data_IF_407669332769
#
_entry.id   IF_407669332769
#
_cell.length_a   1.000
_cell.length_b   1.000
_cell.length_c   1.000
_cell.angle_alpha   90.00
_cell.angle_beta   90.00
_cell.angle_gamma   90.00
#
_symmetry.space_group_name_H-M   'P 1'
#
loop_
_entity.id
_entity.type
_entity.pdbx_description
1 polymer ?
#
# COMPACT_ATOMS: atom_id res chain seq x y z
N UNK A 1 10.87 14.37 -26.22
CA UNK A 1 10.41 15.41 -25.80
C UNK A 1 9.14 14.80 -24.77
N UNK A 2 9.04 15.56 -23.55
CA UNK A 2 8.03 15.76 -22.32
C UNK A 2 6.77 16.17 -23.18
N UNK A 3 5.98 15.41 -23.88
CA UNK A 3 4.58 16.07 -23.82
C UNK A 3 4.00 16.44 -22.72
N UNK A 4 3.74 18.37 -22.84
CA UNK A 4 3.21 18.44 -21.84
C UNK A 4 1.78 18.01 -21.32
N UNK A 5 2.25 17.40 -19.88
CA UNK A 5 0.88 16.28 -19.84
C UNK A 5 -0.71 17.56 -19.03
N UNK A 6 -1.31 17.70 -19.07
CA UNK A 6 -2.25 18.58 -19.16
C UNK A 6 -2.80 18.75 -17.76
N UNK A 7 -2.14 18.23 -16.83
CA UNK A 7 -1.91 18.46 -15.52
C UNK A 7 -1.05 18.15 -14.64
N UNK A 8 -0.77 19.13 -13.83
CA UNK A 8 -0.04 19.22 -12.66
C UNK A 8 0.50 17.54 -11.77
N UNK A 9 1.87 17.56 -12.35
CA UNK A 9 2.56 16.27 -11.45
C UNK A 9 3.42 16.81 -10.33
N UNK A 10 2.84 16.42 -8.92
CA UNK A 10 3.86 17.35 -8.07
C UNK A 10 4.08 16.49 -6.78
N UNK A 11 4.95 16.16 -5.83
CA UNK A 11 4.60 15.69 -4.47
C UNK A 11 3.33 16.70 -3.53
N UNK A 12 3.46 17.43 -3.84
CA UNK A 12 2.26 18.39 -2.77
C UNK A 12 1.20 17.42 -3.23
N UNK A 13 0.41 16.75 -3.62
CA UNK A 13 -0.40 16.63 -4.33
C UNK A 13 -0.78 15.06 -3.78
N UNK A 14 0.04 14.42 -3.18
CA UNK A 14 -0.17 13.00 -2.86
C UNK A 14 -1.13 12.92 -1.27
N UNK A 15 -1.20 13.77 -0.96
CA UNK A 15 -2.01 13.80 0.12
C UNK A 15 -3.80 13.60 -0.08
N UNK A 16 -3.84 14.25 -1.77
CA UNK A 16 -5.16 14.88 -2.29
C UNK A 16 -6.06 13.98 -1.88
N UNK A 17 -7.52 14.10 -1.79
CA UNK A 17 -8.89 13.06 -1.05
C UNK A 17 -9.62 13.88 -2.13
N UNK A 18 -9.97 13.17 -3.05
CA UNK A 18 -11.12 13.44 -3.97
C UNK A 18 -13.06 12.73 -3.34
N UNK A 19 -13.54 13.25 -2.72
CA UNK A 19 -14.76 13.14 -2.25
C UNK A 19 -15.98 13.23 -3.61
N UNK A 20 -16.73 12.37 -3.01
CA UNK A 20 -18.28 12.46 -3.84
C UNK A 20 -18.59 13.41 -4.52
N UNK A 21 -18.63 14.39 -4.13
CA UNK A 21 -19.08 15.86 -4.72
C UNK A 21 -17.99 16.76 -6.27
N UNK A 22 -16.60 16.43 -6.17
CA UNK A 22 -15.57 16.42 -6.76
C UNK A 22 -15.20 15.59 -7.78
N UNK A 23 -16.22 14.38 -7.73
CA UNK A 23 -15.83 12.82 -8.24
C UNK A 23 -16.05 12.51 -9.45
N UNK A 24 -15.50 12.44 -10.72
CA UNK A 24 -15.37 12.22 -12.44
C UNK A 24 -16.22 10.98 -12.15
N UNK A 25 -14.95 9.79 -12.13
CA UNK A 25 -14.95 8.59 -11.86
C UNK A 25 -14.11 7.65 -11.32
N UNK A 26 -14.75 6.85 -10.55
CA UNK A 26 -14.20 5.78 -9.80
C UNK A 26 -13.80 4.37 -10.71
N UNK A 27 -12.52 3.89 -9.95
CA UNK A 27 -12.00 2.84 -11.06
C UNK A 27 -11.62 1.73 -10.24
N UNK A 28 -11.67 0.42 -10.27
CA UNK A 28 -11.65 -0.51 -8.94
C UNK A 28 -12.49 -0.28 -8.07
N UNK A 29 -11.72 -0.36 -6.43
CA UNK A 29 -12.53 -0.15 -5.17
C UNK A 29 -13.33 -1.28 -4.56
N UNK A 30 -14.39 -0.74 -3.53
CA UNK A 30 -14.92 -1.81 -3.27
C UNK A 30 -16.14 -2.14 -3.95
N UNK A 31 -16.80 -1.50 -5.04
CA UNK A 31 -17.79 -1.49 -5.92
C UNK A 31 -17.44 -2.12 -7.24
N UNK A 32 -16.32 -2.67 -7.43
CA UNK A 32 -15.45 -3.46 -8.79
C UNK A 32 -14.12 -4.11 -8.79
N UNK A 33 -13.52 -4.08 -9.40
CA UNK A 33 -12.76 -4.94 -9.26
C UNK A 33 -11.61 -4.47 -10.25
N UNK A 34 -10.13 -5.03 -9.67
CA UNK A 34 -8.98 -4.23 -9.90
C UNK A 34 -8.06 -4.74 -9.69
N UNK A 35 -6.13 -4.19 -10.38
CA UNK A 35 -5.22 -4.33 -9.21
C UNK A 35 -4.36 -3.84 -10.36
N UNK A 36 -2.99 -3.65 -9.73
CA UNK A 36 -2.03 -3.10 -9.97
C UNK A 36 -0.70 -4.64 -10.08
N UNK A 37 0.06 -4.54 -10.92
CA UNK A 37 1.30 -5.63 -10.94
C UNK A 37 2.25 -4.67 -11.41
N UNK A 38 3.56 -5.06 -10.98
CA UNK A 38 4.74 -4.85 -11.93
C UNK A 38 5.44 -6.10 -12.22
N UNK A 39 6.13 -6.42 -13.30
CA UNK A 39 6.90 -7.67 -13.63
C UNK A 39 8.17 -7.08 -14.29
N UNK A 40 9.22 -8.19 -13.96
CA UNK A 40 10.51 -7.94 -14.52
C UNK A 40 10.42 -8.78 -16.16
N UNK A 41 10.91 -7.98 -17.28
CA UNK A 41 11.07 -8.24 -18.40
C UNK A 41 12.17 -8.63 -18.69
N UNK A 42 12.86 -9.05 -20.03
CA UNK A 42 14.01 -8.71 -20.40
C UNK A 42 14.18 -7.93 -21.19
N UNK A 43 15.10 -6.72 -21.40
CA UNK A 43 14.99 -5.81 -22.60
C UNK A 43 14.90 -6.05 -23.51
N UNK A 44 14.63 -7.01 -24.31
CA UNK A 44 14.11 -7.22 -25.87
C UNK A 44 12.70 -7.20 -25.85
N UNK A 45 11.74 -7.97 -24.18
CA UNK A 45 10.29 -8.04 -24.79
C UNK A 45 9.89 -6.82 -24.25
N UNK A 46 10.18 -5.68 -23.72
CA UNK A 46 9.80 -4.39 -23.55
C UNK A 46 9.87 -3.25 -24.17
N UNK A 47 8.99 -2.74 -24.76
CA UNK A 47 8.64 -1.50 -26.18
C UNK A 47 8.61 -0.24 -25.02
N UNK A 48 10.28 0.02 -24.78
CA UNK A 48 9.94 1.34 -23.67
C UNK A 48 9.14 2.17 -24.07
N UNK A 49 8.17 3.17 -23.08
CA UNK A 49 7.12 4.39 -23.36
C UNK A 49 5.93 3.78 -23.62
N UNK A 50 5.80 2.47 -24.29
CA UNK A 50 4.48 2.38 -24.90
C UNK A 50 3.34 2.16 -23.81
N UNK A 51 2.29 2.41 -24.19
CA UNK A 51 1.09 1.94 -23.15
C UNK A 51 0.02 1.71 -24.10
N UNK A 52 -0.69 0.66 -23.93
CA UNK A 52 -1.69 0.01 -24.09
C UNK A 52 -2.97 -0.05 -23.26
N UNK A 53 -4.16 0.29 -23.83
CA UNK A 53 -5.18 0.63 -23.19
C UNK A 53 -6.43 -0.34 -23.77
N UNK A 54 -6.69 -1.24 -22.68
CA UNK A 54 -7.95 -2.33 -22.95
C UNK A 54 -9.23 -2.37 -22.39
N UNK A 55 -10.17 -1.66 -23.54
CA UNK A 55 -11.73 -1.49 -22.72
C UNK A 55 -11.55 0.15 -22.41
N UNK A 56 -12.84 0.86 -22.37
CA UNK A 56 -13.18 2.30 -22.27
C UNK A 56 -12.26 3.24 -21.70
N UNK A 57 -12.06 3.95 -22.58
CA UNK A 57 -11.27 5.29 -21.99
C UNK A 57 -12.15 6.03 -21.06
N UNK A 58 -11.23 6.77 -20.53
CA UNK A 58 -11.79 8.22 -19.71
C UNK A 58 -12.98 9.43 -20.20
N UNK A 59 -12.75 9.74 -21.93
CA UNK A 59 -13.61 9.76 -22.61
C UNK A 59 -14.88 9.32 -22.70
N UNK A 60 -14.95 8.02 -22.78
CA UNK A 60 -16.21 7.04 -22.79
C UNK A 60 -16.63 7.05 -21.47
N UNK A 61 -16.32 7.11 -20.37
CA UNK A 61 -16.75 7.13 -19.35
C UNK A 61 -17.63 8.29 -18.60
N UNK A 62 -19.21 7.52 -18.18
CA UNK A 62 -20.10 8.34 -17.53
C UNK A 62 -19.51 9.22 -16.27
N UNK A 63 -19.68 10.35 -15.86
CA UNK A 63 -19.43 11.13 -14.46
C UNK A 63 -20.26 10.30 -13.49
N UNK A 64 -19.96 9.83 -12.47
CA UNK A 64 -20.59 9.50 -11.30
C UNK A 64 -20.34 7.49 -11.14
N UNK A 65 -19.99 7.25 -12.59
CA UNK A 65 -19.81 5.95 -12.54
C UNK A 65 -18.38 4.91 -11.91
N UNK A 66 -18.82 3.61 -11.74
CA UNK A 66 -17.20 3.45 -11.15
C UNK A 66 -16.92 2.24 -12.38
N UNK A 67 -16.03 1.91 -12.56
CA UNK A 67 -15.19 1.08 -13.65
C UNK A 67 -14.55 0.02 -13.07
N UNK A 68 -14.17 -1.25 -13.72
CA UNK A 68 -12.96 -1.90 -13.50
C UNK A 68 -11.58 -1.51 -13.71
N UNK A 69 -10.38 -1.89 -13.24
CA UNK A 69 -9.60 -1.07 -13.52
C UNK A 69 -8.10 -1.99 -13.08
N UNK A 70 -7.31 -2.38 -14.47
CA UNK A 70 -6.09 -2.77 -13.80
C UNK A 70 -4.99 -1.89 -14.50
N UNK A 71 -3.96 -2.44 -13.87
CA UNK A 71 -2.31 -1.71 -14.43
C UNK A 71 -1.30 -2.84 -14.32
N UNK A 72 -0.98 -2.70 -15.47
CA UNK A 72 0.24 -3.93 -15.61
C UNK A 72 1.43 -3.06 -15.98
N UNK A 73 2.52 -3.08 -15.37
CA UNK A 73 3.95 -2.41 -15.85
C UNK A 73 5.09 -3.34 -16.59
N UNK A 74 5.62 -3.63 -17.02
CA UNK A 74 6.32 -4.51 -17.69
C UNK A 74 7.60 -3.65 -17.63
N UNK A 75 8.74 -4.01 -16.42
CA UNK A 75 9.80 -2.86 -16.66
C UNK A 75 11.34 -3.96 -16.65
N UNK A 76 12.34 -3.17 -17.66
CA UNK A 76 13.02 -3.95 -17.85
C UNK A 76 14.61 -2.78 -17.69
N UNK A 77 15.71 -3.44 -17.08
CA UNK A 77 17.52 -2.92 -17.07
C UNK A 77 18.14 -3.47 -17.03
N UNK A 78 19.76 -3.55 -17.18
CA UNK A 78 20.67 -4.03 -16.26
C UNK A 78 20.44 -4.97 -15.05
N UNK A 79 19.67 -4.08 -13.73
CA UNK A 79 19.63 -4.19 -12.70
C UNK A 79 18.31 -4.90 -11.99
N UNK A 80 17.22 -4.48 -13.04
CA UNK A 80 16.10 -5.05 -13.06
C UNK A 80 15.80 -6.37 -12.44
N UNK A 81 15.75 -7.24 -11.51
CA UNK A 81 15.64 -8.47 -10.95
C UNK A 81 13.86 -8.66 -10.48
N UNK A 82 13.32 -9.75 -10.25
CA UNK A 82 12.08 -10.19 -9.96
C UNK A 82 11.86 -9.84 -8.79
N UNK A 83 12.99 -9.63 -7.70
CA UNK A 83 12.98 -9.15 -6.18
C UNK A 83 12.49 -7.69 -6.41
N UNK A 84 12.58 -7.03 -6.88
CA UNK A 84 12.47 -5.59 -6.76
C UNK A 84 11.03 -4.92 -8.07
N UNK A 85 10.01 -6.33 -7.66
CA UNK A 85 9.02 -6.11 -8.21
C UNK A 85 8.18 -5.48 -7.33
N UNK A 86 7.98 -5.69 -6.03
CA UNK A 86 6.88 -5.62 -5.70
C UNK A 86 7.45 -4.06 -4.43
N UNK A 87 8.73 -3.51 -4.47
CA UNK A 87 9.15 -2.34 -4.80
C UNK A 87 9.19 -1.11 -5.14
N UNK A 88 9.07 -1.86 -6.80
CA UNK A 88 8.55 -0.74 -7.60
C UNK A 88 7.17 -0.64 -7.69
N UNK A 89 6.17 -1.76 -7.29
CA UNK A 89 4.82 -1.97 -7.73
C UNK A 89 4.34 -1.19 -6.52
N UNK A 90 4.72 -1.21 -5.22
CA UNK A 90 4.71 -0.02 -3.86
C UNK A 90 4.49 1.51 -4.54
N UNK A 91 5.44 1.96 -5.47
CA UNK A 91 6.06 3.37 -5.77
C UNK A 91 4.80 3.73 -6.58
N UNK A 92 4.27 3.56 -7.34
CA UNK A 92 2.85 3.21 -7.55
C UNK A 92 1.64 4.11 -7.44
N UNK A 93 1.86 3.61 -5.86
CA UNK A 93 0.98 4.19 -5.07
C UNK A 93 1.19 5.96 -5.22
N UNK A 94 2.86 6.43 -4.98
CA UNK A 94 3.05 7.78 -4.64
C UNK A 94 2.98 8.06 -6.00
N UNK A 95 3.14 7.82 -6.92
CA UNK A 95 3.42 8.10 -8.30
C UNK A 95 1.87 8.16 -8.95
N UNK A 96 1.64 8.05 -9.18
CA UNK A 96 -0.18 8.53 -9.13
C UNK A 96 -0.76 9.26 -8.20
N UNK A 97 -0.29 9.67 -7.00
CA UNK A 97 -1.12 10.42 -6.13
C UNK A 97 -0.24 11.72 -6.84
N UNK A 98 1.13 11.93 -7.52
CA UNK A 98 2.02 12.83 -7.74
C UNK A 98 0.59 14.06 -8.52
N UNK A 99 -0.22 13.01 -9.48
CA UNK A 99 -0.75 13.51 -10.42
C UNK A 99 -2.43 14.28 -9.71
N UNK A 100 -2.27 15.63 -9.78
CA UNK A 100 -3.25 16.69 -9.94
C UNK A 100 -4.48 15.74 -9.70
N UNK A 101 -5.65 15.83 -9.16
CA UNK A 101 -7.08 15.73 -9.27
C UNK A 101 -6.85 13.98 -9.77
N UNK A 102 -6.20 13.14 -9.36
CA UNK A 102 -5.80 11.64 -9.29
C UNK A 102 -5.71 11.16 -7.97
N UNK A 103 -6.45 10.35 -7.45
CA UNK A 103 -6.46 9.91 -6.28
C UNK A 103 -6.41 8.33 -6.38
N UNK A 104 -5.03 7.51 -6.11
CA UNK A 104 -4.52 5.60 -5.81
C UNK A 104 -4.64 5.88 -4.19
N UNK A 105 -5.49 4.40 -4.02
CA UNK A 105 -5.29 3.98 -2.29
C UNK A 105 -5.06 2.52 -2.73
N UNK A 106 -4.46 1.60 -1.61
CA UNK A 106 -4.06 0.52 -1.50
C UNK A 106 -3.12 -0.36 -2.11
N UNK A 107 -3.64 -0.94 -2.40
CA UNK A 107 -2.20 -2.20 -3.15
C UNK A 107 -2.89 -3.21 -4.35
N UNK A 108 -2.02 -4.21 -4.56
CA UNK A 108 -2.63 -5.24 -5.54
C UNK A 108 -4.16 -5.42 -5.62
N UNK A 109 -4.68 -6.51 -5.65
CA UNK A 109 -6.01 -6.30 -6.35
C UNK A 109 -6.93 -5.57 -5.22
N UNK A 110 -6.52 -4.43 -4.33
CA UNK A 110 -7.30 -4.36 -3.80
C UNK A 110 -7.44 -2.55 -3.77
N UNK A 111 -6.79 -2.08 -5.26
CA UNK A 111 -6.35 -0.74 -5.28
C UNK A 111 -7.78 -0.13 -5.54
N UNK A 112 -7.73 1.24 -4.91
CA UNK A 112 -9.02 1.71 -5.68
C UNK A 112 -8.97 3.07 -5.96
N UNK A 113 -8.97 3.90 -7.32
CA UNK A 113 -8.23 4.72 -7.79
C UNK A 113 -10.03 6.27 -7.93
N UNK A 114 -10.13 6.89 -7.45
CA UNK A 114 -10.52 8.32 -8.12
C UNK A 114 -10.24 9.53 -8.83
N UNK A 115 -10.63 9.58 -10.17
CA UNK A 115 -10.43 11.20 -10.85
C UNK A 115 -11.48 11.75 -10.87
N UNK A 116 -10.82 13.03 -10.29
CA UNK A 116 -11.79 14.54 -9.98
C UNK A 116 -12.30 15.13 -11.42
N UNK A 117 -13.10 15.53 -10.92
CA UNK A 117 -13.92 16.58 -11.94
C UNK A 117 -12.58 17.73 -12.35
N UNK A 118 -12.11 18.06 -11.80
CA UNK A 118 -11.11 19.36 -11.42
C UNK A 118 -10.03 18.55 -12.97
N UNK A 119 -8.96 17.32 -12.76
CA UNK A 119 -8.36 16.83 -13.83
C UNK A 119 -8.59 16.95 -15.23
N UNK A 120 -10.27 16.64 -14.87
CA UNK A 120 -11.14 16.51 -16.33
C UNK A 120 -10.73 17.71 -16.81
N UNK A 121 -11.56 18.73 -16.14
CA UNK A 121 -10.85 20.52 -16.45
C UNK A 121 -9.68 20.69 -16.95
N UNK A 122 -8.95 20.16 -16.39
CA UNK A 122 -7.61 20.65 -16.71
C UNK A 122 -7.23 20.04 -18.52
N UNK A 123 -8.30 19.07 -18.85
CA UNK A 123 -7.68 18.17 -20.02
C UNK A 123 -7.33 16.87 -19.96
N UNK A 124 -7.06 16.41 -18.73
CA UNK A 124 -7.09 14.71 -18.50
C UNK A 124 -8.83 14.06 -18.97
N UNK A 125 -8.20 13.73 -20.52
CA UNK A 125 -8.94 12.89 -21.13
C UNK A 125 -8.73 11.50 -21.84
N UNK A 126 -7.55 10.98 -21.07
CA UNK A 126 -7.56 10.01 -21.37
C UNK A 126 -6.53 8.83 -19.73
N UNK A 127 -6.77 7.92 -19.72
CA UNK A 127 -5.61 6.82 -19.16
C UNK A 127 -4.41 6.85 -19.26
N UNK A 128 -4.47 6.79 -21.08
CA UNK A 128 -3.11 7.15 -21.72
C UNK A 128 -1.88 7.95 -20.66
N UNK A 129 -2.83 9.25 -20.71
CA UNK A 129 -1.45 10.54 -20.17
C UNK A 129 -1.29 10.03 -18.65
N UNK A 130 -2.30 9.39 -17.71
CA UNK A 130 -1.51 8.82 -16.91
C UNK A 130 -0.75 7.92 -17.08
N UNK A 131 -1.09 6.79 -17.58
CA UNK A 131 0.24 5.35 -17.95
C UNK A 131 0.90 6.36 -18.21
N UNK A 132 1.70 7.32 -18.63
CA UNK A 132 3.05 8.09 -19.68
C UNK A 132 3.00 8.73 -18.51
N UNK A 133 2.76 9.58 -17.73
CA UNK A 133 3.00 10.34 -16.39
C UNK A 133 3.77 9.36 -15.81
N UNK A 134 2.50 8.46 -15.05
CA UNK A 134 3.22 7.47 -13.98
C UNK A 134 4.60 6.67 -14.28
N UNK A 135 4.76 6.30 -15.67
CA UNK A 135 5.99 5.47 -16.55
C UNK A 135 7.50 6.58 -16.32
N UNK A 136 6.75 8.17 -16.64
CA UNK A 136 8.02 8.99 -16.87
C UNK A 136 8.42 9.28 -15.33
N UNK A 137 7.84 9.29 -14.30
CA UNK A 137 8.28 9.36 -12.43
C UNK A 137 8.45 8.19 -12.21
N UNK A 138 8.82 6.79 -13.06
CA UNK A 138 9.34 5.49 -12.70
C UNK A 138 10.62 5.91 -12.95
N UNK A 139 10.89 6.12 -14.14
CA UNK A 139 12.15 6.52 -14.76
C UNK A 139 12.69 7.22 -13.68
N UNK A 140 12.37 8.29 -13.33
CA UNK A 140 12.78 9.88 -12.94
C UNK A 140 13.53 8.99 -11.41
N UNK A 141 12.39 8.49 -10.81
CA UNK A 141 12.93 8.23 -9.32
C UNK A 141 13.89 6.99 -9.16
N UNK A 142 13.45 6.32 -10.57
CA UNK A 142 13.81 4.77 -10.23
C UNK A 142 15.40 4.47 -11.57
N UNK A 143 15.98 5.38 -11.73
CA UNK A 143 16.68 4.72 -12.69
C UNK A 143 17.27 3.99 -13.42
N UNK A 144 17.71 3.18 -12.09
CA UNK A 144 17.50 1.34 -12.89
C UNK A 144 16.74 1.16 -13.76
N UNK A 145 15.93 1.71 -14.25
CA UNK A 145 14.83 0.76 -14.79
C UNK A 145 14.59 2.15 -16.23
N UNK A 146 15.65 0.82 -16.78
CA UNK A 146 15.97 1.60 -18.31
C UNK A 146 14.64 1.55 -19.39
N UNK A 147 13.89 0.07 -18.99
CA UNK A 147 12.41 0.32 -20.33
C UNK A 147 11.25 0.30 -19.29
N UNK A 148 10.35 0.37 -20.02
CA UNK A 148 9.03 0.23 -19.06
C UNK A 148 8.17 0.65 -20.01
N UNK A 149 6.84 -0.57 -20.18
CA UNK A 149 5.70 -0.48 -21.07
C UNK A 149 5.00 -0.61 -20.12
N UNK A 150 3.62 0.11 -20.34
CA UNK A 150 2.15 0.30 -19.39
C UNK A 150 1.02 -0.78 -20.42
N UNK A 151 0.30 -1.42 -19.15
CA UNK A 151 -0.84 -2.04 -19.85
C UNK A 151 -2.15 -1.15 -18.75
N UNK A 152 -2.64 -0.82 -19.33
CA UNK A 152 -3.85 -0.51 -18.42
C UNK A 152 -5.27 -0.86 -19.25
N UNK A 153 -6.12 -1.75 -18.07
CA UNK A 153 -7.34 -2.43 -18.31
C UNK A 153 -8.68 -1.44 -17.93
N UNK A 154 -9.81 -1.91 -18.60
CA UNK A 154 -10.89 -0.94 -17.47
C UNK A 154 -12.30 -2.13 -18.40
N UNK A 155 -11.38 -2.81 -19.17
CA UNK A 155 -12.60 -4.16 -19.58
C UNK A 155 -12.68 -5.60 -18.50
N UNK A 156 -13.44 -5.38 -18.24
CA UNK A 156 -14.11 -6.74 -16.85
C UNK A 156 -12.96 -8.05 -17.42
N UNK A 157 -13.86 -8.51 -18.38
CA UNK A 157 -13.66 -9.63 -18.95
C UNK A 157 -11.85 -10.09 -18.79
N UNK A 158 -11.31 -9.06 -19.34
CA UNK A 158 -9.93 -9.54 -19.75
C UNK A 158 -9.14 -9.15 -18.23
N UNK A 159 -9.73 -8.18 -17.17
CA UNK A 159 -9.15 -8.17 -15.76
C UNK A 159 -9.52 -9.87 -15.16
N UNK A 160 -10.72 -10.02 -15.39
CA UNK A 160 -11.32 -11.49 -14.59
C UNK A 160 -9.97 -12.76 -15.32
N UNK A 161 -10.04 -12.41 -16.52
CA UNK A 161 -8.79 -14.21 -17.21
C UNK A 161 -7.54 -13.63 -16.70
N UNK A 162 -6.78 -12.32 -15.97
CA UNK A 162 -5.67 -12.60 -15.71
C UNK A 162 -5.74 -12.47 -14.18
N UNK A 163 -6.84 -12.11 -13.32
CA UNK A 163 -7.05 -11.93 -11.83
C UNK A 163 -6.36 -13.35 -11.22
N UNK A 164 -6.66 -14.98 -11.99
CA UNK A 164 -6.10 -15.83 -10.92
C UNK A 164 -4.34 -15.86 -11.39
N UNK A 165 -3.69 -15.92 -12.28
CA UNK A 165 -2.03 -14.92 -12.45
C UNK A 165 -1.55 -14.29 -11.65
N UNK A 166 -1.89 -13.28 -11.52
CA UNK A 166 -2.22 -12.32 -10.61
C UNK A 166 -1.99 -12.70 -9.20
N UNK A 167 -2.93 -13.20 -8.58
CA UNK A 167 -3.18 -13.66 -7.84
C UNK A 167 -1.87 -14.60 -6.82
N UNK A 168 -1.63 -15.55 -7.81
CA UNK A 168 -0.28 -16.60 -7.55
C UNK A 168 0.59 -15.77 -7.62
N UNK A 169 1.32 -15.25 -8.81
CA UNK A 169 2.14 -13.77 -8.23
C UNK A 169 2.07 -13.22 -7.17
N UNK A 170 1.32 -12.93 -6.52
CA UNK A 170 1.46 -12.18 -4.74
C UNK A 170 1.34 -13.54 -3.84
N UNK A 171 0.70 -14.19 -4.02
CA UNK A 171 1.22 -15.54 -2.90
C UNK A 171 2.85 -16.20 -3.33
N UNK A 172 3.36 -16.27 -4.06
CA UNK A 172 4.47 -16.20 -4.39
C UNK A 172 5.69 -15.44 -3.63
N UNK A 173 5.10 -14.19 -3.81
CA UNK A 173 5.67 -12.68 -3.17
C UNK A 173 5.83 -13.44 -1.51
N UNK A 174 4.50 -13.49 -1.14
CA UNK A 174 4.21 -13.25 0.33
C UNK A 174 4.68 -14.59 0.91
N UNK A 175 5.18 -15.66 0.07
CA UNK A 175 5.71 -17.19 0.29
C UNK A 175 7.35 -17.18 1.25
N UNK A 176 7.82 -16.03 0.46
CA UNK A 176 8.90 -15.92 0.58
C UNK A 176 9.97 -16.00 2.17
N UNK A 177 8.67 -14.68 3.26
CA UNK A 177 8.71 -14.60 3.94
C UNK A 177 8.57 -15.05 5.50
N UNK A 178 8.15 -16.84 5.28
CA UNK A 178 7.27 -17.58 6.37
C UNK A 178 8.71 -17.98 7.13
N UNK A 179 9.97 -18.20 6.70
CA UNK A 179 10.83 -19.27 7.04
C UNK A 179 12.25 -18.17 8.01
N UNK A 180 11.87 -17.20 7.72
CA UNK A 180 12.61 -15.71 8.46
C UNK A 180 11.79 -15.38 9.52
N UNK A 181 12.97 -15.23 10.65
CA UNK A 181 11.94 -14.47 12.12
C UNK A 181 12.81 -13.60 12.77
N UNK A 182 12.01 -12.58 13.55
CA UNK A 182 12.78 -11.28 14.34
C UNK A 182 13.98 -11.85 14.95
N UNK A 183 13.95 -12.98 15.21
CA UNK A 183 15.44 -13.87 15.77
C UNK A 183 16.79 -14.11 15.05
N UNK A 184 16.22 -13.73 13.75
CA UNK A 184 17.43 -14.14 12.43
C UNK A 184 18.30 -13.21 12.31
N UNK A 185 17.38 -11.80 12.85
CA UNK A 185 17.83 -10.06 12.12
C UNK A 185 17.71 -9.39 12.73
N UNK A 186 18.69 -8.46 12.38
CA UNK A 186 19.72 -7.72 13.74
C UNK A 186 19.05 -6.22 12.88
N UNK A 187 18.44 -6.50 12.07
CA UNK A 187 17.79 -4.90 11.26
C UNK A 187 16.76 -5.00 11.03
N UNK A 188 15.56 -4.44 11.37
CA UNK A 188 14.02 -4.10 10.62
C UNK A 188 13.72 -3.27 9.65
N UNK A 189 12.85 -3.21 9.35
CA UNK A 189 12.35 -1.90 8.39
C UNK A 189 11.70 -0.93 8.77
N UNK A 190 11.49 0.40 8.38
CA UNK A 190 10.58 0.93 8.12
C UNK A 190 9.46 1.72 7.00
N UNK A 191 8.90 2.33 7.45
CA UNK A 191 7.93 2.81 5.99
C UNK A 191 7.35 3.82 6.14
N UNK A 192 7.55 5.25 5.94
CA UNK A 192 6.81 6.68 6.49
C UNK A 192 6.15 7.35 4.76
N UNK A 193 6.06 6.08 3.86
CA UNK A 193 5.56 6.40 2.54
C UNK A 193 3.89 7.33 3.07
N UNK A 194 2.82 6.83 3.77
CA UNK A 194 1.91 7.13 3.92
C UNK A 194 1.88 8.62 5.11
N UNK A 195 2.96 9.21 5.11
CA UNK A 195 2.72 10.12 6.10
C UNK A 195 2.44 11.63 5.55
N UNK A 196 2.46 11.26 4.24
CA UNK A 196 1.08 12.52 3.07
C UNK A 196 0.31 12.68 3.72
N UNK A 197 -0.68 11.71 4.33
CA UNK A 197 -2.08 11.93 4.93
C UNK A 197 -1.72 11.42 6.28
N UNK A 198 -1.07 10.94 7.12
CA UNK A 198 -0.84 10.44 8.40
C UNK A 198 0.63 10.76 8.72
N UNK A 199 0.49 12.27 9.15
CA UNK A 199 1.72 12.80 9.18
C UNK A 199 2.61 12.35 10.37
N UNK A 200 2.20 11.34 11.46
CA UNK A 200 2.61 11.11 12.76
C UNK A 200 2.96 9.47 12.25
N UNK A 201 2.09 8.62 11.29
CA UNK A 201 2.65 7.16 11.13
C UNK A 201 4.20 7.09 11.05
N UNK A 202 4.22 5.64 11.42
CA UNK A 202 5.12 4.98 10.90
C UNK A 202 5.12 3.66 10.75
N UNK A 203 5.50 2.86 9.75
CA UNK A 203 5.18 1.50 9.63
C UNK A 203 6.70 1.11 10.37
N UNK A 204 6.44 -0.16 10.93
CA UNK A 204 7.61 -1.25 11.42
C UNK A 204 7.29 -2.42 10.73
N UNK A 205 8.30 -2.43 9.84
CA UNK A 205 8.25 -3.96 9.22
C UNK A 205 9.00 -5.00 9.69
N UNK A 206 8.97 -6.67 9.95
CA UNK A 206 10.11 -7.13 10.41
C UNK A 206 9.45 -8.19 9.74
N UNK A 207 10.22 -9.42 10.33
CA UNK A 207 10.04 -10.72 9.27
C UNK A 207 8.46 -11.18 9.79
N UNK A 208 8.45 -11.01 11.20
CA UNK A 208 7.40 -12.17 11.66
C UNK A 208 5.97 -10.85 11.70
N UNK A 209 6.24 -9.43 10.93
CA UNK A 209 5.26 -8.56 11.21
C UNK A 209 5.15 -7.74 9.70
N UNK A 210 4.34 -8.26 8.53
CA UNK A 210 4.20 -7.38 7.36
C UNK A 210 3.90 -5.97 7.69
N UNK A 211 3.78 -5.16 6.54
CA UNK A 211 3.30 -3.58 6.67
C UNK A 211 1.84 -3.93 6.71
N UNK A 212 1.27 -2.65 7.01
CA UNK A 212 -0.49 -2.63 7.34
C UNK A 212 -1.05 -2.93 6.09
N UNK A 213 -0.25 -2.52 5.14
CA UNK A 213 -1.15 -2.08 3.79
C UNK A 213 -1.07 -3.64 3.29
N UNK A 214 -0.39 -4.69 3.67
CA UNK A 214 -0.09 -5.72 2.85
C UNK A 214 0.94 -6.07 1.67
N UNK A 215 1.67 -5.05 1.43
CA UNK A 215 2.60 -4.78 0.14
C UNK A 215 3.96 -4.85 0.72
N UNK A 216 4.40 -4.31 1.23
CA UNK A 216 5.81 -4.70 1.97
C UNK A 216 5.82 -5.29 2.77
N UNK A 217 6.64 -6.35 2.74
CA UNK A 217 7.22 -7.70 3.38
C UNK A 217 9.04 -7.15 3.69
N UNK A 218 9.55 -8.13 4.99
CA UNK A 218 10.39 -7.35 4.98
C UNK A 218 11.98 -7.63 3.84
N UNK A 219 11.82 -8.59 3.34
CA UNK A 219 12.62 -8.21 2.21
C UNK A 219 12.91 -7.28 1.14
N UNK A 220 11.27 -6.81 1.26
CA UNK A 220 10.62 -5.69 0.25
C UNK A 220 11.54 -3.91 0.73
N UNK A 221 10.90 -4.33 2.09
CA UNK A 221 12.10 -3.01 3.33
C UNK A 221 13.22 -3.12 2.84
N UNK A 222 13.98 -3.99 2.79
CA UNK A 222 15.60 -4.51 2.60
C UNK A 222 15.71 -3.62 1.38
N UNK A 223 15.15 -4.23 -0.18
CA UNK A 223 15.78 -3.79 -0.92
C UNK A 223 15.25 -2.55 -1.44
N UNK A 224 13.93 -2.21 -0.86
CA UNK A 224 13.73 -0.58 -1.12
C UNK A 224 14.38 0.41 -0.31
N UNK A 225 14.78 0.23 0.90
CA UNK A 225 16.34 0.97 1.67
C UNK A 225 17.79 0.81 0.96
N UNK A 226 18.32 -0.17 0.04
CA UNK A 226 19.27 -0.55 -0.80
C UNK A 226 19.14 -0.01 -2.03
N UNK A 227 18.16 0.15 -2.19
CA UNK A 227 18.06 0.41 -3.52
C UNK A 227 17.66 2.28 -3.89
N UNK A 228 17.10 2.34 -3.10
CA UNK A 228 17.08 4.36 -2.92
C UNK A 228 16.87 4.60 -1.53
N UNK A 229 18.29 5.05 -0.96
CA UNK A 229 18.35 4.86 0.46
C UNK A 229 17.66 6.37 1.27
N UNK A 230 17.69 7.37 0.84
CA UNK A 230 17.27 8.61 1.14
C UNK A 230 15.47 8.34 0.72
N UNK A 231 14.66 7.29 -0.08
CA UNK A 231 13.62 6.99 -0.31
C UNK A 231 12.58 6.82 1.09
N UNK A 232 11.61 6.48 1.02
CA UNK A 232 10.54 6.71 2.06
C UNK A 232 10.51 5.45 3.37
N UNK A 233 11.26 4.13 2.81
CA UNK A 233 11.58 2.51 3.15
C UNK A 233 13.30 2.44 3.77
N UNK A 234 13.21 2.44 5.11
CA UNK A 234 14.59 2.67 5.91
C UNK A 234 15.03 2.02 6.68
N UNK A 235 16.45 1.66 6.87
CA UNK A 235 16.88 0.40 7.67
C UNK A 235 16.17 0.60 9.31
N UNK A 236 16.18 0.35 10.42
CA UNK A 236 16.37 -0.20 11.43
C UNK A 236 16.53 -0.69 12.60
N UNK A 237 17.87 -0.48 12.91
CA UNK A 237 18.92 -1.55 14.25
C UNK A 237 17.92 -1.73 14.91
N UNK A 238 17.76 -2.98 15.54
CA UNK A 238 17.03 -3.11 16.22
C UNK A 238 17.50 -2.49 17.42
N UNK A 239 18.51 -2.52 18.55
CA UNK A 239 19.43 -2.06 19.57
C UNK A 239 18.76 -3.19 20.31
N UNK A 240 18.68 -2.65 22.19
CA UNK A 240 18.21 -3.25 22.86
C UNK A 240 16.90 -3.79 22.55
N UNK A 241 17.06 -5.38 23.43
CA UNK A 241 15.68 -6.00 23.56
C UNK A 241 14.65 -5.37 25.05
N UNK A 242 13.65 -4.65 24.85
CA UNK A 242 12.60 -3.99 25.74
C UNK A 242 11.57 -4.92 26.53
N UNK A 243 10.91 -5.21 25.48
CA UNK A 243 10.07 -6.67 25.53
C UNK A 243 9.72 -7.85 24.17
N UNK A 244 10.15 -8.55 24.65
CA UNK A 244 10.43 -9.91 23.93
C UNK A 244 8.81 -10.20 23.27
N UNK A 245 7.92 -10.44 24.20
CA UNK A 245 6.44 -11.02 23.98
C UNK A 245 5.78 -9.94 23.14
N UNK A 246 5.98 -8.25 23.46
CA UNK A 246 5.56 -7.24 23.17
C UNK A 246 6.04 -6.77 21.87
N UNK A 247 7.11 -7.56 21.54
CA UNK A 247 8.10 -6.98 20.63
C UNK A 247 8.52 -5.59 20.79
N UNK A 248 9.09 -5.28 22.16
CA UNK A 248 9.47 -3.70 21.88
C UNK A 248 11.24 -3.73 22.23
N UNK A 249 12.11 -2.98 21.30
CA UNK A 249 12.85 -2.55 20.95
C UNK A 249 13.36 -0.93 21.05
N UNK A 250 14.69 -0.67 21.80
CA UNK A 250 14.53 0.45 21.64
C UNK A 250 14.90 1.47 20.73
N UNK A 251 15.87 0.57 19.75
CA UNK A 251 15.58 1.44 18.19
C UNK A 251 14.94 1.43 17.49
N UNK A 252 13.81 0.59 17.63
CA UNK A 252 12.62 0.95 16.98
C UNK A 252 11.51 1.81 17.83
N UNK A 253 11.65 2.47 18.89
CA UNK A 253 11.38 3.52 19.89
C UNK A 253 11.67 5.08 19.42
N UNK A 254 13.09 5.00 19.33
CA UNK A 254 13.84 6.26 19.19
C UNK A 254 13.35 6.50 18.11
N UNK A 255 13.58 5.90 16.73
CA UNK A 255 13.59 6.32 14.97
C UNK A 255 12.00 6.64 15.13
N UNK A 256 10.65 5.83 15.82
CA UNK A 256 9.89 6.17 15.42
C UNK A 256 9.01 7.10 16.14
N UNK A 257 9.72 7.70 17.73
CA UNK A 257 9.65 8.89 18.40
C UNK A 257 10.02 9.76 17.41
N UNK A 258 11.09 9.68 16.66
CA UNK A 258 11.49 10.72 15.82
C UNK A 258 10.95 11.22 14.43
N UNK A 259 10.74 10.20 13.98
CA UNK A 259 9.65 10.16 12.59
C UNK A 259 7.84 10.61 13.00
N UNK A 260 7.74 10.13 14.22
CA UNK A 260 6.54 10.86 14.17
C UNK A 260 6.27 12.20 15.10
N UNK A 261 7.58 13.00 14.67
CA UNK A 261 7.44 14.08 15.09
C UNK A 261 7.21 14.04 16.87
N UNK A 262 7.34 13.10 17.70
CA UNK A 262 7.08 12.85 19.09
C UNK A 262 5.69 12.78 19.15
N UNK A 263 5.24 12.11 18.52
CA UNK A 263 3.31 12.35 18.89
C UNK A 263 3.24 10.70 20.05
N UNK A 264 4.15 9.68 19.70
CA UNK A 264 4.42 8.65 20.46
C UNK A 264 5.58 8.12 20.18
N UNK A 265 6.03 7.72 21.72
CA UNK A 265 7.70 7.38 21.86
C UNK A 265 8.01 5.45 22.15
N UNK A 266 7.07 5.07 22.16
CA UNK A 266 6.77 3.61 22.43
C UNK A 266 6.41 2.80 21.19
N UNK A 267 6.68 1.64 20.51
CA UNK A 267 5.94 0.75 19.84
C UNK A 267 5.84 -0.83 20.23
N UNK A 268 4.83 -1.50 20.65
CA UNK A 268 5.01 -2.54 20.88
C UNK A 268 4.46 -3.57 19.51
N UNK A 269 5.57 -4.41 19.08
CA UNK A 269 5.03 -5.09 17.74
C UNK A 269 4.22 -6.21 17.56
N UNK A 270 3.77 -6.78 18.74
CA UNK A 270 2.68 -7.47 18.68
C UNK A 270 2.02 -7.66 20.04
N UNK A 271 1.35 -6.25 20.28
CA UNK A 271 0.63 -5.70 21.08
C UNK A 271 -0.81 -4.91 20.42
N UNK A 272 -1.78 -5.15 20.61
CA UNK A 272 -2.70 -4.71 20.49
C UNK A 272 -3.57 -3.09 21.82
N UNK A 273 -2.95 -3.56 23.23
CA UNK A 273 -3.69 -2.75 23.75
C UNK A 273 -2.44 -2.11 24.11
N UNK A 274 -1.17 -2.30 24.71
CA UNK A 274 -0.27 -1.37 25.41
C UNK A 274 0.63 -1.17 23.71
N UNK A 275 0.61 0.19 24.01
CA UNK A 275 1.59 0.79 22.73
C UNK A 275 1.65 0.23 21.59
N UNK A 276 0.09 0.13 21.18
CA UNK A 276 0.30 -0.38 19.81
C UNK A 276 0.66 0.23 18.55
N UNK A 277 0.89 -0.74 17.75
CA UNK A 277 1.58 0.07 16.23
C UNK A 277 0.49 1.13 15.96
N UNK A 278 1.13 2.50 15.22
CA UNK A 278 -0.12 3.29 14.82
C UNK A 278 -0.43 2.85 13.63
N UNK A 279 -1.64 3.31 12.64
CA UNK A 279 -2.15 2.92 11.35
C UNK A 279 -2.62 4.31 10.80
N UNK A 280 -2.06 4.14 9.10
CA UNK A 280 -2.25 5.24 8.39
C UNK A 280 -3.77 5.30 7.91
N UNK A 281 -3.99 4.41 6.76
CA UNK A 281 -5.66 4.56 6.46
C UNK A 281 -5.35 3.49 5.29
N UNK A 282 -4.43 2.58 4.80
CA UNK A 282 -4.09 1.91 4.04
C UNK A 282 -4.31 0.24 4.89
N UNK A 283 -4.81 0.01 5.30
CA UNK A 283 -4.50 -1.56 6.33
C UNK A 283 -5.86 -2.05 5.61
N UNK A 284 -5.27 -3.83 5.38
CA UNK A 284 -6.07 -4.75 4.81
C UNK A 284 -7.01 -4.63 5.58
N UNK A 285 -6.95 -5.01 7.14
CA UNK A 285 -7.95 -5.64 8.20
C UNK A 285 -7.66 -4.04 9.17
N UNK A 286 -9.17 -3.86 9.72
CA UNK A 286 -9.32 -3.42 11.62
C UNK A 286 -9.54 -4.75 12.27
N UNK A 287 -8.96 -4.62 13.17
CA UNK A 287 -8.87 -4.93 14.51
C UNK A 287 -9.87 -4.23 15.57
N UNK A 288 -10.53 -4.70 16.48
CA UNK A 288 -11.22 -3.73 17.02
C UNK A 288 -11.97 -4.18 18.76
N UNK A 289 -11.80 -3.79 19.65
CA UNK A 289 -11.93 -4.89 21.00
C UNK A 289 -13.08 -5.01 21.28
N UNK A 290 -13.99 -6.09 21.73
CA UNK A 290 -15.17 -6.19 22.43
C UNK A 290 -14.73 -6.61 23.49
N UNK A 291 -15.36 -5.71 24.43
CA UNK A 291 -15.75 -5.96 26.24
C UNK A 291 -16.10 -6.75 26.44
N UNK A 292 -17.33 -7.25 25.74
CA UNK A 292 -18.26 -8.40 26.36
C UNK A 292 -18.21 -9.53 26.19
N UNK A 293 -17.48 -10.38 25.69
CA UNK A 293 -16.69 -11.53 25.08
C UNK A 293 -15.05 -11.76 25.47
N UNK A 294 -14.64 -10.26 26.06
CA UNK A 294 -13.27 -10.27 26.53
C UNK A 294 -12.31 -10.45 25.24
N UNK A 295 -12.98 -10.25 23.84
CA UNK A 295 -12.86 -10.54 22.93
C UNK A 295 -11.55 -9.31 21.55
N UNK A 296 -11.13 -9.36 20.40
CA UNK A 296 -10.89 -8.56 19.28
C UNK A 296 -11.74 -9.52 18.09
N UNK A 297 -12.69 -8.64 17.65
CA UNK A 297 -12.97 -9.06 16.16
C UNK A 297 -12.13 -8.36 15.25
N UNK A 298 -12.40 -8.67 13.97
CA UNK A 298 -11.23 -8.28 13.08
C UNK A 298 -12.30 -8.33 11.14
N UNK A 299 -12.22 -7.58 10.76
CA UNK A 299 -13.20 -6.78 9.81
C UNK A 299 -12.12 -6.50 8.76
N UNK A 300 -12.19 -7.78 7.36
CA UNK A 300 -11.83 -6.96 6.18
C UNK A 300 -12.28 -5.56 5.57
N UNK A 301 -10.98 -5.09 4.95
CA UNK A 301 -11.69 -3.65 3.94
C UNK A 301 -12.77 -4.09 3.09
N UNK A 302 -13.18 -4.90 2.32
CA UNK A 302 -13.96 -5.36 1.84
C UNK A 302 -15.69 -5.91 2.24
N UNK A 303 -15.70 -6.01 3.19
CA UNK A 303 -16.81 -6.94 4.24
C UNK A 303 -17.44 -5.04 4.27
N UNK A 304 -18.75 -5.44 3.45
CA UNK A 304 -19.38 -4.36 3.23
C UNK A 304 -20.53 -4.13 4.15
N UNK A 305 -20.45 -5.33 5.25
CA UNK A 305 -21.54 -5.17 6.30
C UNK A 305 -21.36 -4.92 7.47
N UNK A 306 -22.26 -4.65 8.55
CA UNK A 306 -22.07 -3.84 9.64
C UNK A 306 -21.13 -5.14 10.96
N UNK A 307 -20.16 -5.01 11.25
CA UNK A 307 -19.70 -5.65 12.42
C UNK A 307 -20.23 -5.67 13.66
N UNK A 308 -19.66 -7.01 14.63
CA UNK A 308 -20.53 -6.84 15.64
C UNK A 308 -20.62 -5.70 16.39
N UNK A 309 -19.77 -4.76 16.44
CA UNK A 309 -19.60 -3.36 17.43
C UNK A 309 -20.87 -2.54 16.46
N UNK A 310 -21.62 -3.06 15.94
CA UNK A 310 -22.20 -2.03 15.18
C UNK A 310 -21.94 -0.86 14.10
N UNK A 311 -20.40 -0.71 13.41
CA UNK A 311 -19.76 -0.13 12.64
C UNK A 311 -19.37 -0.99 11.46
N UNK A 312 -19.77 0.06 10.56
CA UNK A 312 -18.93 -0.57 9.17
C UNK A 312 -17.26 -0.55 9.10
N UNK A 313 -17.04 -1.55 8.14
CA UNK A 313 -14.94 -0.78 8.16
C UNK A 313 -14.68 0.78 8.22
N UNK A 314 -16.16 1.18 7.00
CA UNK A 314 -15.44 2.65 6.88
C UNK A 314 -15.21 3.31 8.17
N UNK A 315 -16.27 3.31 9.05
CA UNK A 315 -16.17 4.21 9.94
C UNK A 315 -15.32 3.88 11.08
N UNK A 316 -14.28 2.63 11.23
CA UNK A 316 -13.75 1.79 12.27
C UNK A 316 -11.97 2.27 11.48
N UNK A 317 -12.30 2.59 10.48
CA UNK A 317 -10.77 3.38 9.36
C UNK A 317 -10.87 4.41 9.56
N UNK A 318 -11.86 5.47 10.05
CA UNK A 318 -11.69 6.95 10.38
C UNK A 318 -11.36 7.11 11.73
N UNK A 319 -11.45 5.77 12.83
CA UNK A 319 -11.10 6.03 14.42
C UNK A 319 -9.67 5.26 14.61
N UNK A 320 -9.32 4.42 13.44
CA UNK A 320 -7.95 3.41 13.39
C UNK A 320 -6.68 4.56 12.86
N UNK A 321 -7.00 5.20 11.71
CA UNK A 321 -5.87 5.70 10.79
C UNK A 321 -6.28 7.13 11.71
N UNK A 322 -4.58 7.94 10.91
CA UNK A 322 -4.40 9.08 10.91
C UNK A 322 -2.61 9.35 12.04
N UNK A 323 -2.31 8.11 12.27
CA UNK A 323 -0.88 7.78 12.60
C UNK A 323 -0.74 8.09 14.09
N UNK A 324 -2.07 7.80 14.96
CA UNK A 324 -2.33 7.33 16.22
C UNK A 324 -1.74 6.22 17.01
N UNK A 325 -1.90 6.34 17.87
CA UNK A 325 -2.24 4.97 18.87
C UNK A 325 -3.56 4.94 19.51
N UNK A 326 -4.09 3.99 18.87
CA UNK A 326 -5.98 3.65 19.77
C UNK A 326 -5.34 2.38 20.32
N UNK A 327 -6.29 2.70 21.40
CA UNK A 327 -6.52 1.62 21.76
C UNK A 327 -7.58 0.81 22.00
N UNK A 328 -7.39 -0.55 21.45
CA UNK A 328 -8.80 -0.81 21.48
C UNK A 328 -9.24 -0.90 19.77
N UNK A 329 -8.10 -0.36 18.91
CA UNK A 329 -8.06 -0.46 17.61
C UNK A 329 -7.15 -0.70 16.74
N UNK A 330 -6.89 -1.48 15.82
CA UNK A 330 -5.62 -1.76 14.85
C UNK A 330 -5.81 -1.78 13.82
N UNK A 331 -4.94 -1.55 12.76
CA UNK A 331 -4.93 -1.56 11.21
C UNK A 331 -3.63 -2.71 11.35
N UNK A 332 -3.99 -3.70 10.28
CA UNK A 332 -3.21 -4.81 9.90
C UNK A 332 -2.79 -5.35 8.42
N UNK A 333 -2.21 -5.75 8.39
CA UNK A 333 -2.25 -6.26 6.87
C UNK A 333 -2.49 -7.96 6.82
N UNK A 334 -3.66 -8.56 5.90
CA UNK A 334 -3.68 -10.01 5.89
C UNK A 334 -2.58 -11.02 6.24
N UNK A 335 -1.61 -11.01 5.83
CA UNK A 335 -0.01 -11.87 6.24
C UNK A 335 0.16 -11.97 7.58
N UNK A 336 -0.63 -10.78 8.29
CA UNK A 336 0.19 -11.19 10.05
C UNK A 336 -0.64 -12.33 10.98
N UNK A 337 -2.01 -12.07 10.26
CA UNK A 337 -2.56 -13.70 10.43
C UNK A 337 -1.84 -14.80 10.63
N UNK A 338 -1.13 -14.75 9.62
CA UNK A 338 -0.31 -15.83 9.63
C UNK A 338 1.19 -16.63 10.39
N UNK A 339 1.71 -15.22 11.04
CA UNK A 339 3.02 -14.85 12.09
C UNK A 339 2.52 -15.54 13.30
N UNK A 340 3.75 -16.48 13.58
CA UNK A 340 3.45 -17.13 14.86
C UNK A 340 3.51 -15.82 16.15
N UNK A 341 3.90 -14.26 15.86
CA UNK A 341 3.71 -13.48 16.82
C UNK A 341 2.96 -12.39 16.87
N UNK A 342 1.83 -13.43 16.03
CA UNK A 342 0.25 -12.46 15.17
C UNK A 342 -0.04 -12.13 17.10
N UNK A 343 -0.14 -10.77 17.17
CA UNK A 343 -0.53 -9.99 18.91
C UNK A 343 -0.01 -10.86 19.86
N UNK A 344 1.28 -11.60 20.04
CA UNK A 344 1.10 -12.90 21.11
C UNK A 344 1.18 -12.15 22.55
N UNK A 345 1.28 -11.01 22.85
CA UNK A 345 1.47 -10.08 23.88
C UNK A 345 -0.38 -10.24 24.47
N UNK A 346 -1.07 -11.02 23.47
CA UNK A 346 -2.73 -10.52 24.26
C UNK A 346 -3.04 -11.48 23.87
N UNK A 347 -2.42 -12.70 23.11
CA UNK A 347 -3.22 -14.11 23.63
C UNK A 347 -3.15 -14.80 22.32
N UNK A 348 -2.95 -14.11 21.01
CA UNK A 348 -2.99 -14.10 19.93
C UNK A 348 -4.14 -14.66 19.31
N UNK A 349 -4.18 -16.10 18.37
CA UNK A 349 -5.69 -16.50 17.68
C UNK A 349 -6.52 -16.36 19.13
N UNK A 350 -6.56 -16.82 20.01
CA UNK A 350 -7.41 -17.56 21.56
C UNK A 350 -8.01 -16.01 21.58
N UNK A 351 -8.07 -15.00 20.61
CA UNK A 351 -7.92 -13.76 21.17
C UNK A 351 -9.11 -13.40 20.21
N UNK A 352 -8.85 -14.00 19.06
CA UNK A 352 -9.96 -13.26 18.54
C UNK A 352 -11.49 -14.25 18.37
N UNK A 353 -12.53 -13.77 17.85
CA UNK A 353 -14.01 -14.06 18.40
C UNK A 353 -14.51 -13.38 17.08
#
# INVERSE_FOLDING_TARGET
>A
MVEDFPFEISPMFEGERIRKDGLHVELAGPKSKGFELVQAAKMSEVEDGKVTLIGPDISEMEEGKTYPYAMIYYIAGEHVEKDVESIVERRNHDFQNYIHGYMHLNQRYDIWVRIGKEAISKGLSSLEQVAQATMMLFKNELPFIERIEAVYITDIVEIEKRMEEVKKTYDLRDIRTRDLHEEDVDTFYGCTLCQSFAPTNVCVITPDRVSLCGAINWFDGRAAAMTDPEGPQFAIKKGEVLDLVGGEYSGVNELAAKLSGGAYNRIKLHSFFEYPHTSCGCFEVVGFFMPEVDGIGWVDRDFNGTAPNGLPFSTMAGQTGGGKQVVGFLGIGINYFRSPKFIQADGGWNRTV
#
